data_IF_806612924826
#
_entry.id   IF_806612924826
#
_cell.length_a   1.000
_cell.length_b   1.000
_cell.length_c   1.000
_cell.angle_alpha   90.00
_cell.angle_beta   90.00
_cell.angle_gamma   90.00
#
_symmetry.space_group_name_H-M   'P 1'
#
loop_
_entity.id
_entity.type
_entity.pdbx_description
1 polymer ?
#
# COMPACT_ATOMS: atom_id res chain seq x y z
N UNK A 1 -6.83 -19.81 18.70
CA UNK A 1 -5.74 -19.09 19.54
C UNK A 1 -7.20 -17.81 20.02
N UNK A 2 -8.00 -17.90 20.53
CA UNK A 2 -8.87 -16.53 21.32
C UNK A 2 -8.17 -15.35 21.96
N UNK A 3 -8.23 -14.41 21.25
CA UNK A 3 -7.26 -13.06 22.11
C UNK A 3 -8.19 -12.24 22.46
N UNK A 4 -7.96 -11.71 23.91
CA UNK A 4 -8.58 -11.19 24.37
C UNK A 4 -8.04 -9.53 24.07
N UNK A 5 -8.88 -8.59 24.00
CA UNK A 5 -8.55 -7.01 23.86
C UNK A 5 -9.06 -6.38 24.52
N UNK A 6 -8.74 -5.47 25.67
CA UNK A 6 -8.87 -4.49 26.77
C UNK A 6 -9.55 -3.01 25.41
N UNK A 7 -10.60 -2.62 25.84
CA UNK A 7 -10.47 -1.24 24.91
C UNK A 7 -11.81 -0.16 25.85
N UNK A 8 -10.57 0.92 25.66
CA UNK A 8 -11.40 2.42 26.56
C UNK A 8 -12.58 2.40 25.07
N UNK A 9 -13.27 3.20 26.37
CA UNK A 9 -14.77 3.81 25.83
C UNK A 9 -14.82 4.58 24.95
N UNK A 10 -13.82 5.95 24.78
CA UNK A 10 -13.45 6.08 23.54
C UNK A 10 -13.27 5.61 22.40
N UNK A 11 -12.33 4.26 22.48
CA UNK A 11 -12.36 3.50 20.96
C UNK A 11 -12.90 2.93 20.80
N UNK A 12 -14.13 1.67 21.93
CA UNK A 12 -15.55 1.56 21.50
C UNK A 12 -16.71 2.32 21.02
N UNK A 13 -16.49 3.85 21.26
CA UNK A 13 -17.18 4.60 20.30
C UNK A 13 -16.51 5.05 19.03
N UNK A 14 -15.41 5.09 18.75
CA UNK A 14 -15.11 5.12 17.72
C UNK A 14 -15.57 3.85 16.83
N UNK A 15 -14.99 3.08 17.15
CA UNK A 15 -15.51 1.46 16.68
C UNK A 15 -17.11 1.49 16.55
N UNK A 16 -17.94 2.02 17.43
CA UNK A 16 -19.18 2.01 16.83
C UNK A 16 -19.36 2.71 16.13
N UNK A 17 -19.08 4.23 15.28
CA UNK A 17 -19.13 5.14 14.33
C UNK A 17 -18.52 4.45 12.92
N UNK A 18 -17.62 3.34 13.31
CA UNK A 18 -16.65 2.77 12.16
C UNK A 18 -17.75 1.72 11.67
N UNK A 19 -18.86 1.06 12.22
CA UNK A 19 -19.77 -0.13 11.23
C UNK A 19 -20.31 0.36 10.31
N UNK A 20 -20.27 -0.59 9.35
CA UNK A 20 -21.17 0.18 7.46
C UNK A 20 -22.25 -0.14 8.20
N UNK A 21 -22.96 -1.08 9.42
CA UNK A 21 -23.76 -1.82 9.47
C UNK A 21 -24.36 -1.98 10.97
N UNK A 22 -25.35 -2.06 11.74
CA UNK A 22 -26.08 -2.28 12.90
C UNK A 22 -25.56 -4.34 12.87
N UNK A 23 -25.57 -5.01 12.10
CA UNK A 23 -25.11 -6.04 12.86
C UNK A 23 -23.61 -6.86 12.61
N UNK A 24 -22.99 -5.82 12.47
CA UNK A 24 -21.22 -5.68 12.52
C UNK A 24 -20.90 -5.87 13.84
N UNK A 25 -19.65 -7.03 14.21
CA UNK A 25 -19.25 -6.94 15.69
C UNK A 25 -18.14 -5.51 15.41
N UNK A 26 -17.48 -5.79 16.89
CA UNK A 26 -16.28 -4.86 16.43
C UNK A 26 -14.80 -5.74 16.32
N UNK A 27 -14.78 -7.08 16.07
CA UNK A 27 -13.99 -7.51 15.66
C UNK A 27 -14.06 -7.48 14.01
N UNK A 28 -15.29 -7.13 13.70
CA UNK A 28 -15.27 -7.02 12.29
C UNK A 28 -14.86 -6.05 11.42
N UNK A 29 -14.79 -5.33 12.36
CA UNK A 29 -14.44 -4.02 12.11
C UNK A 29 -12.93 -3.84 12.13
N UNK A 30 -12.54 -4.28 13.71
CA UNK A 30 -11.17 -4.53 13.66
C UNK A 30 -10.30 -5.18 12.47
N UNK A 31 -10.70 -6.50 12.34
CA UNK A 31 -10.28 -6.86 10.73
C UNK A 31 -10.25 -6.50 9.70
N UNK A 32 -11.38 -5.93 9.40
CA UNK A 32 -11.19 -4.85 8.16
C UNK A 32 -10.19 -3.54 8.64
N UNK A 33 -10.02 -2.82 9.30
CA UNK A 33 -9.02 -2.08 9.11
C UNK A 33 -7.71 -2.86 9.55
N UNK A 34 -7.48 -4.07 10.12
CA UNK A 34 -5.85 -4.79 9.74
C UNK A 34 -5.55 -5.21 8.35
N UNK A 35 -6.82 -5.40 7.76
CA UNK A 35 -6.38 -5.62 6.02
C UNK A 35 -6.18 -4.90 5.40
N UNK A 36 -7.28 -3.58 5.56
CA UNK A 36 -6.97 -1.96 4.65
C UNK A 36 -5.45 -1.51 5.30
N UNK A 37 -4.58 -2.04 6.37
CA UNK A 37 -3.52 -1.74 6.90
C UNK A 37 -2.34 -2.16 5.59
N UNK A 38 -2.71 -4.02 5.66
CA UNK A 38 -2.29 -4.85 5.29
C UNK A 38 -2.28 -4.67 3.62
N UNK A 39 -2.94 -4.24 3.29
CA UNK A 39 -3.30 -3.74 1.64
C UNK A 39 -2.98 -2.74 1.33
N UNK A 40 -3.10 -1.81 1.95
CA UNK A 40 -2.28 -0.10 2.01
C UNK A 40 -0.73 -0.29 1.65
N UNK A 41 -0.46 -1.42 2.52
CA UNK A 41 1.40 -1.57 2.61
C UNK A 41 1.99 -2.30 1.34
N UNK A 42 1.27 -3.28 1.01
CA UNK A 42 1.50 -4.06 -0.26
C UNK A 42 1.14 -2.99 -1.40
N UNK A 43 0.07 -2.66 -1.93
CA UNK A 43 -0.10 -1.30 -2.60
C UNK A 43 0.77 -0.56 -2.91
N UNK A 44 1.86 0.36 -1.88
CA UNK A 44 3.09 0.77 -1.45
C UNK A 44 4.36 0.27 -2.28
N UNK A 45 4.45 -1.07 -1.76
CA UNK A 45 5.23 -1.72 -2.42
C UNK A 45 5.65 -1.82 -3.98
N UNK A 46 4.23 -1.90 -4.50
CA UNK A 46 3.83 -2.42 -5.97
C UNK A 46 4.08 -1.23 -6.62
N UNK A 47 3.63 0.09 -6.01
CA UNK A 47 3.64 1.16 -6.79
C UNK A 47 5.59 1.64 -6.82
N UNK A 48 5.85 1.48 -5.73
CA UNK A 48 7.52 1.73 -5.92
C UNK A 48 8.06 0.66 -7.00
N UNK A 49 7.64 -0.79 -6.97
CA UNK A 49 8.39 -1.49 -7.69
C UNK A 49 8.22 -0.92 -9.10
N UNK A 50 6.96 -1.08 -9.44
CA UNK A 50 6.49 -0.32 -10.79
C UNK A 50 7.10 1.18 -11.17
N UNK A 51 7.35 1.94 -10.51
CA UNK A 51 8.06 3.18 -10.57
C UNK A 51 9.49 2.95 -11.09
N UNK A 52 10.25 2.39 -10.21
CA UNK A 52 11.56 1.67 -10.45
C UNK A 52 11.62 1.23 -11.66
N UNK A 53 10.68 0.08 -12.00
CA UNK A 53 10.99 -0.19 -13.35
C UNK A 53 10.61 0.58 -14.39
N UNK A 54 10.24 1.71 -14.37
CA UNK A 54 9.75 2.60 -15.16
C UNK A 54 10.97 3.29 -15.61
N UNK A 55 11.10 4.03 -14.46
CA UNK A 55 12.33 4.78 -14.36
C UNK A 55 13.74 3.82 -15.15
N UNK A 56 14.32 2.32 -14.50
CA UNK A 56 15.33 1.95 -15.52
C UNK A 56 15.22 1.85 -16.65
N UNK A 57 13.80 1.55 -17.13
CA UNK A 57 13.81 1.15 -18.52
C UNK A 57 14.07 2.69 -19.43
N UNK A 58 13.24 3.73 -18.65
CA UNK A 58 13.83 4.71 -19.37
C UNK A 58 15.09 5.34 -19.20
N UNK A 59 15.71 4.98 -18.15
CA UNK A 59 17.13 5.34 -18.50
C UNK A 59 17.86 4.80 -19.27
N UNK A 60 17.97 3.26 -19.44
CA UNK A 60 18.26 2.26 -20.29
C UNK A 60 17.86 3.08 -21.89
N UNK A 61 16.75 3.43 -22.32
CA UNK A 61 16.27 3.79 -23.94
C UNK A 61 17.27 5.54 -23.39
N UNK A 62 17.51 6.12 -22.90
CA UNK A 62 18.35 7.62 -22.87
C UNK A 62 19.54 6.74 -23.23
N UNK A 63 20.23 6.28 -22.13
CA UNK A 63 21.87 5.24 -21.91
C UNK A 63 21.75 5.17 -23.64
N UNK A 64 21.23 4.61 -23.94
CA UNK A 64 20.93 3.74 -25.65
C UNK A 64 21.15 4.79 -26.77
N UNK A 65 20.57 5.70 -26.73
CA UNK A 65 20.24 7.39 -27.18
C UNK A 65 21.53 7.69 -27.25
N UNK A 66 21.81 8.14 -25.93
CA UNK A 66 23.34 9.02 -25.82
C UNK A 66 24.73 8.02 -27.10
N UNK A 67 24.56 6.75 -25.78
CA UNK A 67 25.65 5.95 -26.54
C UNK A 67 25.94 5.69 -27.85
N UNK A 68 24.26 6.12 -28.96
CA UNK A 68 24.44 5.57 -30.85
C UNK A 68 24.73 7.19 -30.75
N UNK A 69 24.47 8.03 -30.23
CA UNK A 69 24.57 9.61 -31.03
C UNK A 69 26.15 9.66 -30.83
N UNK A 70 27.26 9.39 -29.88
CA UNK A 70 28.40 9.52 -29.83
C UNK A 70 29.07 8.39 -30.73
N UNK A 71 28.70 7.65 -30.97
CA UNK A 71 29.53 6.40 -31.84
C UNK A 71 29.06 7.02 -33.36
N UNK A 72 28.26 8.34 -33.91
CA UNK A 72 27.89 9.09 -34.91
C UNK A 72 28.98 10.22 -35.11
N UNK A 73 29.37 10.66 -34.10
CA UNK A 73 30.06 11.84 -33.86
C UNK A 73 31.94 10.98 -34.14
N UNK A 74 32.29 10.06 -33.53
CA UNK A 74 33.40 9.27 -34.24
C UNK A 74 33.60 9.22 -35.58
#
# INVERSE_FOLDING_TARGET
>A
MITTIQLNDDVKMALSKMKISNKETYEDVIVRMIKQIDESKNDKIDILKKGYEEMSQTSSSINDEWSSADKQWD
#
